data_IF_138042206148
#
_entry.id   IF_138042206148
#
_cell.length_a   1.000
_cell.length_b   1.000
_cell.length_c   1.000
_cell.angle_alpha   90.00
_cell.angle_beta   90.00
_cell.angle_gamma   90.00
#
_symmetry.space_group_name_H-M   'P 1'
#
loop_
_entity.id
_entity.type
_entity.pdbx_description
1 polymer ?
#
# COMPACT_ATOMS: atom_id res chain seq x y z
N UNK A 1 2.32 16.87 12.82
CA UNK A 1 0.89 16.89 11.38
C UNK A 1 1.26 15.98 10.99
N UNK A 2 0.53 15.26 10.59
CA UNK A 2 0.22 13.69 10.18
C UNK A 2 0.93 13.68 8.72
N UNK A 3 0.79 12.78 8.22
CA UNK A 3 0.70 12.48 6.39
C UNK A 3 -0.60 11.74 5.99
N UNK A 4 -1.20 12.06 5.21
CA UNK A 4 -2.34 11.84 4.69
C UNK A 4 -2.64 10.58 3.78
N UNK A 5 -3.03 9.67 3.52
CA UNK A 5 -3.27 8.34 2.80
C UNK A 5 -2.61 8.59 1.22
N UNK A 6 -3.14 9.81 0.75
CA UNK A 6 -2.58 9.74 -0.95
C UNK A 6 -0.80 10.04 -0.90
N UNK A 7 -0.07 9.66 0.84
CA UNK A 7 1.40 9.74 0.59
C UNK A 7 2.32 8.74 1.47
N UNK A 8 1.19 7.67 1.31
CA UNK A 8 1.61 6.32 1.46
C UNK A 8 1.77 5.08 0.69
N UNK A 9 2.12 4.18 0.40
CA UNK A 9 2.78 3.15 -0.97
C UNK A 9 3.01 1.64 -0.10
N UNK A 10 2.10 0.99 -0.12
CA UNK A 10 2.36 -0.69 0.36
C UNK A 10 3.44 -0.87 -0.40
N UNK A 11 4.30 -1.62 -0.40
CA UNK A 11 5.47 -2.56 -0.01
C UNK A 11 5.71 -3.76 0.52
N UNK A 12 6.43 -4.45 -0.02
CA UNK A 12 7.18 -6.05 0.79
C UNK A 12 8.52 -5.83 -0.18
N UNK A 13 9.48 -6.14 1.31
CA UNK A 13 10.74 -5.67 1.17
C UNK A 13 11.36 -7.37 0.54
N UNK A 14 10.91 -7.43 -0.83
CA UNK A 14 11.31 -8.72 -1.21
C UNK A 14 12.57 -8.57 -1.75
N UNK A 15 13.94 -9.41 -1.54
CA UNK A 15 13.75 -10.82 -0.28
C UNK A 15 14.08 -11.14 0.36
N UNK A 16 14.32 -9.95 1.22
CA UNK A 16 14.65 -9.72 3.22
C UNK A 16 13.21 -10.35 3.59
N UNK A 17 11.67 -9.76 3.47
CA UNK A 17 10.99 -10.16 3.29
C UNK A 17 9.63 -11.04 3.05
N UNK A 18 9.26 -11.98 3.33
CA UNK A 18 8.16 -12.76 2.51
C UNK A 18 6.99 -12.02 2.29
N UNK A 19 6.74 -12.48 0.74
CA UNK A 19 5.20 -11.79 0.20
C UNK A 19 4.12 -11.80 1.13
N UNK A 20 3.43 -13.22 1.64
CA UNK A 20 2.45 -13.79 1.75
C UNK A 20 2.06 -13.08 3.11
N UNK A 21 3.02 -12.85 4.34
CA UNK A 21 2.46 -12.10 5.16
C UNK A 21 1.90 -10.68 5.35
N UNK A 22 2.63 -10.19 4.50
CA UNK A 22 2.41 -8.92 4.08
C UNK A 22 1.05 -8.49 3.07
N UNK A 23 0.53 -9.77 1.94
CA UNK A 23 -0.47 -9.52 1.57
C UNK A 23 -2.28 -10.03 2.39
N UNK A 24 -1.40 -11.14 3.80
CA UNK A 24 -2.47 -11.71 4.36
C UNK A 24 -3.02 -10.15 5.58
N UNK A 25 -1.94 -9.55 5.92
CA UNK A 25 -2.23 -8.37 6.84
C UNK A 25 -2.69 -6.91 6.29
N UNK A 26 -3.19 -7.29 4.98
CA UNK A 26 -3.78 -5.73 4.20
C UNK A 26 -5.25 -5.90 4.30
N UNK A 27 -5.71 -7.60 4.61
CA UNK A 27 -7.16 -7.81 4.63
C UNK A 27 -7.88 -7.89 5.99
N UNK A 28 -6.93 -7.07 7.15
CA UNK A 28 -6.84 -7.11 8.71
C UNK A 28 -7.08 -5.98 9.18
N UNK A 29 -6.35 -4.94 8.14
CA UNK A 29 -5.81 -3.62 8.52
C UNK A 29 -7.25 -3.20 8.49
N UNK A 30 -7.96 -1.89 9.45
CA UNK A 30 -8.99 -1.22 9.79
C UNK A 30 -8.45 0.32 9.09
N UNK A 31 -8.53 0.23 7.74
CA UNK A 31 -8.59 1.29 6.35
C UNK A 31 -9.21 1.15 5.67
N UNK A 32 -10.02 2.12 5.17
CA UNK A 32 -11.32 2.01 4.38
C UNK A 32 -10.80 2.26 3.32
N UNK A 33 -11.90 1.05 2.35
CA UNK A 33 -11.80 0.82 0.94
C UNK A 33 -11.22 1.50 0.28
N UNK A 34 -11.44 2.82 0.32
CA UNK A 34 -10.77 3.74 -0.80
C UNK A 34 -9.45 4.26 -0.41
N UNK A 35 -9.18 4.68 0.57
CA UNK A 35 -7.61 4.45 1.31
C UNK A 35 -6.54 3.49 0.69
N UNK A 36 -7.20 2.10 1.48
CA UNK A 36 -6.73 0.43 0.57
C UNK A 36 -6.31 0.88 -0.87
N UNK A 37 -7.23 1.10 -1.56
CA UNK A 37 -7.18 1.45 -3.17
C UNK A 37 -5.85 2.44 -3.83
N UNK A 38 -5.84 3.64 -3.16
CA UNK A 38 -4.57 4.72 -3.28
C UNK A 38 -3.63 3.78 -2.46
N UNK A 39 -3.48 3.23 -1.08
CA UNK A 39 -2.37 2.68 -0.85
C UNK A 39 -1.65 1.43 -1.02
N UNK A 40 -2.17 0.34 -2.08
CA UNK A 40 -1.90 -0.79 -2.32
C UNK A 40 -1.45 -0.61 -3.93
N UNK A 41 -2.54 0.49 -4.29
CA UNK A 41 -2.02 0.74 -6.16
C UNK A 41 -2.03 1.95 -6.66
N UNK A 42 -3.17 2.74 -6.46
CA UNK A 42 -3.30 3.99 -7.02
C UNK A 42 -2.04 5.00 -6.83
N UNK A 43 -1.44 5.06 -5.38
CA UNK A 43 -0.12 6.34 -5.02
C UNK A 43 0.69 6.01 -5.63
N UNK A 44 1.49 4.55 -6.11
CA UNK A 44 2.48 3.86 -6.68
C UNK A 44 2.06 4.29 -8.00
N UNK A 45 1.02 3.88 -8.52
CA UNK A 45 1.19 4.37 -10.27
C UNK A 45 0.78 5.84 -10.75
N UNK A 46 0.30 6.86 -9.69
CA UNK A 46 0.33 8.02 -9.59
C UNK A 46 1.76 8.48 -9.78
N UNK A 47 2.84 8.02 -8.48
CA UNK A 47 4.14 8.36 -7.90
C UNK A 47 4.55 7.87 -9.53
N UNK A 48 4.97 6.77 -10.21
CA UNK A 48 5.88 6.12 -10.85
C UNK A 48 5.04 6.16 -12.16
N UNK A 49 4.18 6.90 -12.54
CA UNK A 49 3.62 6.90 -14.04
C UNK A 49 3.29 5.64 -14.51
N UNK A 50 2.73 4.83 -14.09
CA UNK A 50 2.12 3.53 -14.61
C UNK A 50 0.77 3.58 -14.81
N UNK A 51 0.86 2.62 -16.29
CA UNK A 51 -0.33 2.23 -16.71
C UNK A 51 -2.01 1.92 -16.12
#
# INVERSE_FOLDING_TARGET
MEMGADRIIFSVDWPYVDNKPGSEWIETIAVSPEDKKKILNGNAKKLLKLP
#
